data_IF_554386498202
#
_entry.id   IF_554386498202
#
_cell.length_a   1.000
_cell.length_b   1.000
_cell.length_c   1.000
_cell.angle_alpha   90.00
_cell.angle_beta   90.00
_cell.angle_gamma   90.00
#
_symmetry.space_group_name_H-M   'P 1'
#
loop_
_entity.id
_entity.type
_entity.pdbx_description
1 polymer ?
#
# COMPACT_ATOMS: atom_id res chain seq x y z
N UNK A 1 40.31 0.84 2.57
CA UNK A 1 40.33 1.88 2.15
C UNK A 1 38.77 2.32 2.09
N UNK A 2 38.15 2.97 2.85
CA UNK A 2 37.21 3.45 3.42
C UNK A 2 36.50 4.04 2.44
N UNK A 3 36.00 3.54 1.05
CA UNK A 3 35.05 4.49 0.31
C UNK A 3 33.70 4.67 1.31
N UNK A 4 33.47 5.97 0.80
CA UNK A 4 32.11 6.36 1.66
C UNK A 4 30.99 5.39 1.35
N UNK A 5 30.43 4.84 2.20
CA UNK A 5 29.30 3.56 1.58
C UNK A 5 27.81 4.36 1.33
N UNK A 6 27.61 5.81 1.79
CA UNK A 6 26.68 6.24 1.45
C UNK A 6 26.34 6.55 -0.03
N UNK A 7 27.38 6.59 -0.61
CA UNK A 7 27.06 7.17 -2.17
C UNK A 7 27.30 6.02 -3.56
N UNK A 8 26.99 4.95 -2.63
CA UNK A 8 26.47 3.48 -3.45
C UNK A 8 24.97 3.19 -3.05
N UNK A 9 24.35 4.12 -2.35
CA UNK A 9 22.59 3.87 -2.91
C UNK A 9 22.32 4.35 -3.56
N UNK A 10 21.24 3.67 -4.31
CA UNK A 10 20.27 4.57 -5.56
C UNK A 10 19.26 5.50 -4.97
N UNK A 11 20.03 6.49 -4.57
CA UNK A 11 19.17 7.62 -4.03
C UNK A 11 19.81 9.47 -4.72
N UNK A 12 18.76 10.11 -4.72
CA UNK A 12 19.07 11.43 -5.25
C UNK A 12 20.27 12.01 -4.57
N UNK A 13 20.80 12.68 -4.90
CA UNK A 13 22.33 13.36 -4.56
C UNK A 13 22.20 14.75 -3.32
N UNK A 14 20.89 15.10 -3.74
CA UNK A 14 20.27 16.03 -2.54
C UNK A 14 20.26 15.43 -1.30
N UNK A 15 19.42 14.10 -1.13
CA UNK A 15 19.20 13.55 -0.19
C UNK A 15 20.60 12.81 1.00
N UNK A 16 21.45 12.31 -0.35
CA UNK A 16 22.91 11.87 0.42
C UNK A 16 23.54 13.33 1.29
N UNK A 17 23.32 14.25 0.48
CA UNK A 17 24.22 15.23 1.32
C UNK A 17 23.13 15.91 2.57
N UNK A 18 22.30 15.72 2.54
CA UNK A 18 21.59 16.18 3.93
C UNK A 18 21.57 15.25 4.88
N UNK A 19 21.76 13.58 4.45
CA UNK A 19 22.24 13.16 5.13
C UNK A 19 23.61 12.95 5.99
N UNK A 20 24.71 13.32 4.84
CA UNK A 20 25.98 13.33 5.33
C UNK A 20 26.07 14.98 6.40
N UNK A 21 25.63 15.68 5.77
CA UNK A 21 25.90 16.90 7.06
C UNK A 21 25.15 16.50 8.09
N UNK A 22 24.07 15.63 8.32
CA UNK A 22 23.53 15.17 10.07
C UNK A 22 24.28 14.51 10.33
N UNK A 23 25.65 13.79 9.62
CA UNK A 23 26.47 13.16 10.40
C UNK A 23 26.53 12.00 10.25
N UNK A 24 25.46 11.38 9.09
CA UNK A 24 25.78 9.77 8.86
C UNK A 24 26.19 9.61 7.41
N UNK A 25 27.33 9.12 7.49
CA UNK A 25 28.66 8.77 7.07
C UNK A 25 28.43 7.37 6.01
N UNK A 26 27.62 6.59 6.57
CA UNK A 26 28.12 5.32 5.99
C UNK A 26 26.04 4.82 5.58
N UNK A 27 25.75 3.42 5.24
CA UNK A 27 25.19 2.72 5.53
C UNK A 27 24.20 2.07 6.72
N UNK A 28 25.46 1.54 7.58
CA UNK A 28 25.56 0.68 8.57
C UNK A 28 24.77 2.32 9.57
N UNK A 29 25.70 3.52 9.40
CA UNK A 29 24.60 4.78 10.50
C UNK A 29 23.48 5.12 10.08
N UNK A 30 23.18 4.90 8.79
CA UNK A 30 22.00 5.37 8.70
C UNK A 30 20.96 4.21 8.75
N UNK A 31 21.06 3.26 8.84
CA UNK A 31 20.47 1.52 8.82
C UNK A 31 20.07 1.64 10.64
N UNK A 32 21.03 2.24 11.54
CA UNK A 32 21.06 2.14 13.38
C UNK A 32 20.22 3.71 13.62
N UNK A 33 20.52 4.74 12.79
CA UNK A 33 19.59 5.74 13.20
C UNK A 33 18.51 6.03 12.50
N UNK A 34 18.20 5.20 11.73
CA UNK A 34 16.77 5.04 11.37
C UNK A 34 15.96 3.87 11.76
N UNK A 35 16.59 2.87 12.85
CA UNK A 35 16.04 1.84 13.16
C UNK A 35 14.65 1.55 13.46
N UNK A 36 14.46 3.02 14.38
CA UNK A 36 12.80 2.69 14.75
C UNK A 36 11.87 4.19 14.18
N UNK A 37 10.00 4.19 14.16
CA UNK A 37 9.59 5.31 13.79
C UNK A 37 9.87 6.36 14.78
N UNK A 38 10.63 6.24 15.67
CA UNK A 38 10.50 7.47 16.37
C UNK A 38 12.28 8.00 15.96
N UNK A 39 13.35 7.19 15.84
CA UNK A 39 14.26 7.79 15.36
C UNK A 39 14.23 8.14 14.06
N UNK A 40 13.45 7.86 12.98
CA UNK A 40 13.36 8.19 11.53
C UNK A 40 12.55 9.40 11.62
N UNK A 41 11.71 9.78 12.45
CA UNK A 41 10.86 11.12 12.85
C UNK A 41 12.02 11.95 13.42
N UNK A 42 12.86 11.58 14.42
CA UNK A 42 13.91 12.55 14.51
C UNK A 42 14.51 13.02 13.43
N UNK A 43 15.33 11.59 12.99
CA UNK A 43 16.22 11.88 11.16
C UNK A 43 15.35 12.94 10.79
N UNK A 44 14.00 12.76 10.32
CA UNK A 44 13.71 13.62 9.03
C UNK A 44 13.49 15.15 9.78
N UNK A 45 13.50 15.22 10.65
CA UNK A 45 13.48 16.66 11.70
C UNK A 45 14.96 17.07 11.21
N UNK A 46 15.43 16.35 11.66
CA UNK A 46 17.10 17.24 11.39
C UNK A 46 17.78 17.15 10.02
N UNK A 47 17.04 16.45 9.14
CA UNK A 47 17.42 16.53 7.81
C UNK A 47 16.78 17.11 7.05
N UNK A 48 15.77 17.34 7.34
CA UNK A 48 14.53 18.22 6.20
C UNK A 48 14.06 17.11 5.39
N UNK A 49 14.52 16.19 5.74
CA UNK A 49 13.69 14.89 4.28
C UNK A 49 12.38 14.27 4.69
N UNK A 50 11.83 14.06 4.00
CA UNK A 50 10.04 13.78 3.59
C UNK A 50 10.60 11.95 4.60
N UNK A 51 9.83 11.80 5.77
CA UNK A 51 9.25 10.55 6.13
C UNK A 51 9.45 9.50 5.38
N UNK A 52 8.44 9.17 4.37
CA UNK A 52 8.54 8.15 3.39
C UNK A 52 9.83 7.89 2.79
N UNK A 53 10.37 9.01 1.91
CA UNK A 53 11.81 8.89 1.50
C UNK A 53 12.71 7.92 2.34
N UNK A 54 12.60 9.16 3.53
CA UNK A 54 13.75 8.71 4.57
C UNK A 54 13.46 6.84 4.98
N UNK A 55 12.36 6.28 4.94
CA UNK A 55 11.87 5.14 5.47
C UNK A 55 12.36 4.36 4.01
N UNK A 56 12.52 4.72 2.88
CA UNK A 56 12.71 3.72 1.80
C UNK A 56 14.60 3.83 2.01
N UNK A 57 14.91 5.12 2.23
CA UNK A 57 16.32 4.86 2.31
C UNK A 57 17.35 3.93 2.97
N UNK A 58 16.16 3.78 4.54
CA UNK A 58 16.73 3.25 5.79
C UNK A 58 16.27 1.89 5.61
N UNK A 59 15.49 1.32 4.50
CA UNK A 59 15.08 -0.15 4.18
C UNK A 59 16.05 -0.68 3.24
N UNK A 60 16.54 0.53 2.23
CA UNK A 60 17.58 0.08 1.29
C UNK A 60 19.25 -0.51 1.87
N UNK A 61 19.38 0.99 3.02
CA UNK A 61 20.45 0.82 3.68
C UNK A 61 20.72 -0.85 4.37
N UNK A 62 19.59 -1.08 5.11
CA UNK A 62 19.42 -2.79 5.79
C UNK A 62 19.67 -3.65 5.04
N UNK A 63 19.37 -3.76 3.36
CA UNK A 63 19.49 -4.67 2.44
C UNK A 63 20.90 -4.91 2.15
N UNK A 64 21.21 -3.38 2.01
CA UNK A 64 22.76 -3.42 1.65
C UNK A 64 23.58 -3.77 2.77
N UNK A 65 23.60 -4.61 4.08
CA UNK A 65 24.37 -5.22 4.48
C UNK A 65 24.39 -6.92 4.32
N UNK A 66 23.79 -6.74 3.36
CA UNK A 66 23.82 -8.15 2.55
C UNK A 66 25.16 -8.81 1.50
N UNK A 67 26.27 -9.01 1.83
CA UNK A 67 27.12 -9.11 0.86
C UNK A 67 27.04 -9.79 -0.23
N UNK A 68 27.29 -8.55 -1.51
CA UNK A 68 26.65 -9.06 -2.84
C UNK A 68 25.62 -8.70 -3.41
N UNK A 69 25.02 -7.75 -2.45
CA UNK A 69 23.82 -7.35 -2.46
C UNK A 69 24.00 -5.88 -3.08
N UNK A 70 23.84 -5.48 -4.39
CA UNK A 70 23.69 -3.80 -5.05
C UNK A 70 22.65 -2.83 -4.73
N UNK A 71 22.65 -1.68 -5.05
CA UNK A 71 21.88 -0.68 -4.51
C UNK A 71 21.05 -0.65 -5.98
N UNK A 72 20.76 -1.23 -6.60
CA UNK A 72 19.64 -1.59 -7.91
C UNK A 72 19.28 -2.53 -7.28
N UNK A 73 19.63 -3.40 -6.60
CA UNK A 73 18.77 -5.13 -6.68
C UNK A 73 18.55 -4.99 -5.47
N UNK A 74 18.54 -3.83 -4.38
CA UNK A 74 18.09 -3.66 -2.92
C UNK A 74 16.73 -3.04 -3.19
N UNK A 75 17.20 -1.58 -4.52
CA UNK A 75 15.82 -0.71 -4.87
C UNK A 75 14.98 -1.63 -5.10
N UNK A 76 15.01 -2.54 -6.36
CA UNK A 76 14.17 -3.43 -6.92
C UNK A 76 13.38 -4.74 -5.73
N UNK A 77 14.01 -4.79 -4.71
CA UNK A 77 13.55 -5.99 -3.65
C UNK A 77 12.43 -4.95 -2.82
N UNK A 78 13.06 -3.60 -2.53
CA UNK A 78 11.89 -3.20 -1.99
C UNK A 78 10.53 -2.28 -2.64
N UNK A 79 10.64 -2.46 -3.98
CA UNK A 79 9.58 -2.19 -5.15
C UNK A 79 8.74 -3.40 -5.14
N UNK A 80 9.58 -4.83 -5.00
CA UNK A 80 9.30 -5.91 -4.74
C UNK A 80 8.20 -6.12 -3.42
N UNK A 81 8.00 -5.55 -3.03
CA UNK A 81 7.73 -5.53 -1.27
C UNK A 81 8.84 -6.26 0.23
N UNK A 82 9.74 -6.09 -0.13
CA UNK A 82 10.55 -6.61 0.41
C UNK A 82 10.98 -5.09 1.56
N UNK A 83 11.17 -5.14 2.95
CA UNK A 83 11.10 -3.87 3.78
C UNK A 83 12.70 -4.11 4.40
N UNK A 84 13.22 -5.58 4.29
CA UNK A 84 13.91 -5.23 5.15
C UNK A 84 14.84 -6.72 5.09
N UNK A 85 15.83 -6.77 5.53
CA UNK A 85 16.66 -8.24 5.78
C UNK A 85 15.75 -9.42 7.08
N UNK A 86 15.07 -8.89 7.36
CA UNK A 86 14.25 -9.72 8.22
C UNK A 86 13.02 -10.36 7.38
N UNK A 87 12.53 -9.63 6.28
CA UNK A 87 11.69 -10.04 4.66
C UNK A 87 12.47 -10.98 4.04
N UNK A 88 14.09 -10.82 3.98
CA UNK A 88 14.57 -11.04 3.05
C UNK A 88 14.81 -13.01 3.20
N UNK A 89 14.96 -12.40 4.70
CA UNK A 89 15.21 -14.13 5.15
C UNK A 89 13.85 -15.15 5.65
N UNK A 90 13.18 -14.54 5.72
CA UNK A 90 11.28 -15.02 5.80
C UNK A 90 11.40 -15.58 3.94
N UNK A 91 11.49 -15.15 2.93
CA UNK A 91 10.80 -15.15 1.72
C UNK A 91 10.90 -16.36 0.67
N UNK A 92 10.11 -16.23 -0.42
CA UNK A 92 10.25 -17.55 -0.63
C UNK A 92 11.07 -17.00 -2.25
N UNK A 93 12.29 -17.35 -2.20
CA UNK A 93 12.88 -17.04 -3.62
C UNK A 93 12.33 -17.18 -5.28
N UNK A 94 11.60 -18.45 -5.57
CA UNK A 94 10.83 -18.46 -6.72
C UNK A 94 9.82 -17.74 -6.90
N UNK A 95 9.09 -17.66 -5.81
CA UNK A 95 7.61 -16.57 -5.64
C UNK A 95 8.37 -15.21 -6.09
N UNK A 96 9.33 -14.62 -4.92
CA UNK A 96 10.19 -13.49 -5.32
C UNK A 96 10.38 -13.04 -7.02
N UNK A 97 11.45 -13.72 -7.37
CA UNK A 97 12.01 -13.72 -8.61
C UNK A 97 10.74 -13.89 -10.08
N UNK A 98 9.50 -14.61 -9.55
CA UNK A 98 8.31 -13.49 -10.16
C UNK A 98 8.34 -12.76 -10.34
N UNK A 99 7.97 -12.60 -9.33
CA UNK A 99 7.34 -10.77 -8.71
C UNK A 99 8.57 -9.79 -9.41
N UNK A 100 10.26 -10.04 -9.21
CA UNK A 100 10.65 -9.05 -9.69
C UNK A 100 10.87 -9.10 -11.18
N UNK A 101 10.74 -10.44 -11.85
CA UNK A 101 10.61 -10.37 -13.16
C UNK A 101 9.07 -9.42 -13.62
N UNK A 102 8.03 -9.42 -13.28
CA UNK A 102 6.77 -8.98 -13.32
C UNK A 102 7.32 -7.24 -13.45
N UNK A 103 7.87 -6.53 -12.43
CA UNK A 103 8.18 -5.34 -12.05
C UNK A 103 9.43 -4.88 -13.05
N UNK A 104 10.34 -6.01 -13.73
CA UNK A 104 11.20 -5.61 -14.37
C UNK A 104 10.72 -5.71 -16.13
N UNK A 105 9.45 -5.99 -16.42
CA UNK A 105 9.03 -6.19 -17.86
C UNK A 105 8.68 -4.77 -18.44
N UNK A 106 8.45 -3.57 -17.54
CA UNK A 106 7.79 -2.16 -17.96
C UNK A 106 9.63 -1.30 -18.40
N UNK A 107 10.34 -1.53 -17.88
CA UNK A 107 11.74 -0.38 -17.98
C UNK A 107 13.27 -1.34 -17.15
N UNK A 108 13.82 -2.68 -18.24
CA UNK A 108 14.57 -3.10 -18.12
C UNK A 108 16.01 -2.70 -17.12
N UNK A 109 15.53 -1.56 -16.00
CA UNK A 109 16.39 -0.76 -15.81
C UNK A 109 17.91 -1.44 -14.66
N UNK A 110 17.56 -2.19 -13.66
CA UNK A 110 18.17 -3.42 -12.86
C UNK A 110 18.30 -4.54 -13.30
N UNK A 111 19.58 -4.89 -13.43
CA UNK A 111 19.91 -6.86 -13.67
C UNK A 111 19.14 -7.38 -12.40
N UNK A 112 18.06 -8.34 -13.29
CA UNK A 112 17.86 -9.79 -12.37
C UNK A 112 18.57 -10.69 -11.84
N UNK A 113 18.44 -10.60 -10.38
CA UNK A 113 18.66 -11.71 -9.81
C UNK A 113 18.38 -13.12 -10.26
N UNK A 114 19.36 -14.21 -9.95
CA UNK A 114 19.08 -15.83 -10.28
C UNK A 114 18.69 -15.98 -8.97
N UNK A 115 17.98 -16.99 -8.81
CA UNK A 115 16.94 -18.09 -7.92
C UNK A 115 18.10 -18.68 -6.87
N UNK A 116 19.35 -18.67 -7.18
CA UNK A 116 20.49 -19.04 -6.53
C UNK A 116 21.17 -17.74 -5.62
N UNK A 117 21.12 -16.75 -6.65
CA UNK A 117 21.54 -14.98 -5.75
C UNK A 117 20.68 -14.48 -4.94
N UNK A 118 19.29 -15.09 -4.81
CA UNK A 118 18.20 -14.86 -3.71
C UNK A 118 18.44 -15.88 -2.21
N UNK A 119 18.83 -17.20 -2.99
CA UNK A 119 18.97 -18.14 -1.95
C UNK A 119 20.69 -17.68 -0.69
N UNK A 120 21.34 -17.22 -1.73
CA UNK A 120 22.50 -16.75 -1.11
C UNK A 120 22.48 -15.58 -0.34
N UNK A 121 21.48 -14.48 -0.49
CA UNK A 121 21.43 -13.50 0.09
C UNK A 121 20.75 -14.00 1.55
N UNK A 122 19.70 -14.78 1.42
CA UNK A 122 18.64 -14.79 2.15
C UNK A 122 19.26 -15.73 3.60
N UNK A 123 20.79 -16.76 3.30
CA UNK A 123 21.29 -17.02 3.96
C UNK A 123 22.31 -16.08 4.63
N UNK A 124 22.83 -15.07 3.84
CA UNK A 124 23.76 -14.32 4.45
C UNK A 124 22.52 -13.12 5.31
N UNK A 125 21.38 -12.47 5.22
CA UNK A 125 20.80 -12.37 5.46
C UNK A 125 20.37 -12.61 7.08
N UNK A 126 20.48 -14.18 7.15
CA UNK A 126 19.56 -14.86 8.31
C UNK A 126 21.15 -14.92 9.02
N UNK A 127 22.53 -14.02 8.98
CA UNK A 127 23.40 -14.30 10.03
C UNK A 127 23.69 -12.91 10.92
N UNK A 128 22.92 -12.20 10.08
CA UNK A 128 22.11 -10.48 10.15
C UNK A 128 21.56 -10.16 11.67
N UNK A 129 22.16 -9.46 12.44
CA UNK A 129 20.85 -8.49 13.57
C UNK A 129 19.72 -8.36 12.88
N UNK A 130 18.54 -8.20 12.64
CA UNK A 130 17.84 -7.43 12.57
C UNK A 130 17.88 -5.95 13.07
N UNK A 131 17.63 -5.00 12.10
CA UNK A 131 18.02 -3.39 12.61
C UNK A 131 16.64 -2.76 12.63
N UNK A 132 15.93 -2.62 12.05
CA UNK A 132 14.79 -1.70 11.31
C UNK A 132 13.57 -2.70 12.14
N UNK A 133 12.37 -1.51 12.79
CA UNK A 133 11.07 -1.79 13.07
C UNK A 133 10.04 -1.45 12.05
N UNK A 134 9.05 -2.35 11.59
CA UNK A 134 8.39 -1.12 10.49
C UNK A 134 7.31 -0.49 11.15
N UNK A 135 6.80 -0.03 9.87
CA UNK A 135 6.05 1.39 10.41
C UNK A 135 4.51 0.80 10.60
N UNK A 136 4.01 1.20 11.67
CA UNK A 136 2.32 1.01 11.67
C UNK A 136 1.31 0.84 10.88
N UNK A 137 1.78 1.45 9.48
CA UNK A 137 0.88 1.42 7.71
C UNK A 137 2.00 0.34 7.04
N UNK A 138 2.86 0.06 7.37
CA UNK A 138 3.27 -0.62 6.63
C UNK A 138 3.37 -2.58 6.73
N UNK A 139 2.10 -2.56 6.03
CA UNK A 139 1.68 -3.97 5.81
C UNK A 139 2.89 -5.02 4.85
N UNK A 140 3.15 -5.88 5.42
CA UNK A 140 3.62 -7.07 4.28
C UNK A 140 3.02 -7.66 3.17
N UNK A 141 3.76 -7.27 2.22
CA UNK A 141 3.15 -8.40 1.20
C UNK A 141 2.52 -9.42 1.05
N UNK A 142 1.08 -10.01 1.18
CA UNK A 142 0.70 -11.14 1.33
C UNK A 142 1.57 -12.52 0.33
N UNK A 143 1.50 -13.36 0.96
CA UNK A 143 1.93 -14.83 0.01
C UNK A 143 3.74 -14.70 -0.47
N UNK A 144 4.46 -13.14 -0.11
CA UNK A 144 6.20 -13.37 -0.26
C UNK A 144 7.06 -14.17 0.79
N UNK A 145 6.38 -13.99 2.11
CA UNK A 145 7.19 -14.74 2.86
C UNK A 145 6.27 -15.91 3.50
N UNK A 146 7.35 -16.76 3.30
CA UNK A 146 7.29 -18.65 4.53
C UNK A 146 7.09 -17.71 5.85
N UNK A 147 6.02 -17.45 5.89
CA UNK A 147 5.30 -17.16 7.30
C UNK A 147 5.74 -18.68 8.44
N UNK A 148 6.12 -18.67 9.15
CA UNK A 148 7.02 -19.66 10.13
C UNK A 148 6.12 -20.76 10.21
N UNK A 149 4.67 -21.07 9.74
CA UNK A 149 3.90 -22.47 9.53
C UNK A 149 4.27 -22.70 8.33
N UNK A 150 5.54 -23.82 8.42
CA UNK A 150 4.78 -25.08 8.09
C UNK A 150 3.69 -25.56 8.43
N UNK A 151 2.75 -25.32 7.79
CA UNK A 151 1.10 -25.99 8.23
C UNK A 151 2.12 -27.28 7.59
N UNK A 152 2.10 -28.53 8.84
CA UNK A 152 1.60 -29.83 8.52
C UNK A 152 0.03 -29.83 8.01
N UNK A 153 -0.11 -29.04 7.31
CA UNK A 153 -1.62 -28.78 6.35
C UNK A 153 -1.38 -29.87 5.76
N UNK A 154 -2.93 -30.51 5.65
CA UNK A 154 -3.31 -31.43 4.36
C UNK A 154 -2.73 -30.35 2.97
N UNK A 155 -2.65 -30.95 2.10
CA UNK A 155 -2.44 -30.09 0.90
C UNK A 155 -3.48 -29.33 0.47
N UNK A 156 -4.93 -30.12 0.70
CA UNK A 156 -6.21 -28.93 0.80
C UNK A 156 -5.84 -27.92 1.66
N UNK A 157 -5.13 -27.01 2.83
CA UNK A 157 -4.87 -26.63 3.50
C UNK A 157 -4.14 -25.31 2.43
N UNK A 158 -3.22 -25.47 2.25
CA UNK A 158 -2.59 -24.82 1.03
C UNK A 158 -3.26 -24.33 -0.17
N UNK A 159 -4.24 -25.05 -0.70
CA UNK A 159 -4.51 -24.76 -2.18
C UNK A 159 -5.79 -23.77 -1.42
N UNK A 160 -6.36 -24.17 -0.20
CA UNK A 160 -7.20 -22.87 0.17
C UNK A 160 -6.25 -21.27 0.31
N UNK A 161 -5.51 -21.70 0.72
CA UNK A 161 -4.16 -20.45 1.13
C UNK A 161 -4.26 -19.70 -0.13
N UNK A 162 -4.02 -20.41 -1.34
CA UNK A 162 -3.44 -19.85 -2.00
C UNK A 162 -4.82 -18.88 -3.17
N UNK A 163 -6.07 -20.02 -3.28
CA UNK A 163 -7.36 -19.66 -3.77
C UNK A 163 -7.46 -17.75 -3.09
N UNK A 164 -7.66 -17.90 -1.40
CA UNK A 164 -7.65 -17.01 -0.87
C UNK A 164 -6.72 -15.68 -1.60
N UNK A 165 -5.53 -16.07 -1.67
CA UNK A 165 -4.57 -15.23 -2.41
C UNK A 165 -4.64 -14.55 -3.55
N UNK A 166 -5.15 -15.78 -4.95
CA UNK A 166 -5.91 -15.18 -6.12
C UNK A 166 -7.30 -14.27 -6.18
N UNK A 167 -7.94 -13.92 -5.40
CA UNK A 167 -9.10 -13.57 -5.16
C UNK A 167 -8.83 -12.16 -4.57
N UNK A 168 -7.95 -12.03 -3.60
CA UNK A 168 -7.13 -11.12 -3.12
C UNK A 168 -6.26 -10.19 -3.98
N UNK A 169 -5.79 -10.27 -4.95
CA UNK A 169 -4.97 -10.38 -6.16
C UNK A 169 -6.05 -9.55 -7.55
N UNK A 170 -6.90 -10.68 -7.77
CA UNK A 170 -7.84 -10.20 -8.56
C UNK A 170 -8.66 -9.23 -8.19
N UNK A 171 -9.13 -9.35 -6.97
CA UNK A 171 -10.00 -7.59 -6.33
C UNK A 171 -9.07 -6.72 -6.59
N UNK A 172 -7.73 -6.91 -6.41
CA UNK A 172 -6.71 -5.71 -6.40
C UNK A 172 -6.16 -5.12 -7.75
N UNK A 173 -6.45 -5.74 -8.73
CA UNK A 173 -6.06 -5.47 -9.76
C UNK A 173 -7.60 -4.59 -10.46
N UNK A 174 -8.83 -5.28 -10.00
CA UNK A 174 -10.21 -4.50 -10.70
C UNK A 174 -10.05 -3.22 -10.15
N UNK A 175 -10.30 -3.16 -9.04
CA UNK A 175 -10.28 -1.90 -8.25
C UNK A 175 -8.75 -0.71 -8.92
N UNK A 176 -7.56 -1.33 -9.29
CA UNK A 176 -6.21 -0.30 -9.82
C UNK A 176 -7.15 0.09 -11.06
N UNK A 177 -7.35 -0.96 -11.91
CA UNK A 177 -7.84 -0.56 -13.33
C UNK A 177 -9.40 0.31 -13.37
N UNK A 178 -10.22 -0.07 -11.96
CA UNK A 178 -11.44 0.87 -12.27
C UNK A 178 -10.51 2.55 -11.59
N UNK A 179 -10.07 2.42 -11.04
CA UNK A 179 -9.05 3.85 -10.44
C UNK A 179 -8.15 4.50 -11.35
N UNK A 180 -7.82 3.78 -12.38
CA UNK A 180 -7.03 4.08 -13.69
C UNK A 180 -8.25 4.82 -14.51
N UNK A 181 -9.49 4.66 -14.78
CA UNK A 181 -10.17 4.54 -15.72
C UNK A 181 -11.47 6.22 -15.19
N UNK A 182 -11.34 6.03 -13.75
CA UNK A 182 -11.85 7.01 -12.82
C UNK A 182 -10.81 8.13 -12.82
N UNK A 183 -9.60 8.55 -13.12
CA UNK A 183 -8.67 9.34 -13.19
C UNK A 183 -8.78 9.53 -14.50
N UNK A 184 -8.43 8.92 -15.77
CA UNK A 184 -8.75 9.35 -17.25
C UNK A 184 -9.95 10.01 -17.32
N UNK A 185 -11.12 9.60 -16.98
CA UNK A 185 -12.32 10.77 -16.93
C UNK A 185 -12.11 12.09 -16.50
N UNK A 186 -11.72 12.28 -15.29
CA UNK A 186 -11.60 13.25 -14.62
C UNK A 186 -10.59 14.24 -15.13
N UNK A 187 -9.06 13.49 -15.69
CA UNK A 187 -8.09 14.35 -16.67
C UNK A 187 -8.91 15.28 -18.12
N UNK A 188 -9.89 14.21 -18.33
CA UNK A 188 -10.53 14.17 -19.42
C UNK A 188 -11.38 15.47 -19.23
N UNK A 189 -12.48 15.22 -18.03
CA UNK A 189 -13.02 16.63 -18.16
C UNK A 189 -12.83 18.36 -17.55
N UNK A 190 -11.73 17.88 -17.45
CA UNK A 190 -10.62 18.90 -17.46
C UNK A 190 -9.95 19.78 -18.38
N UNK A 191 -9.83 18.78 -18.85
CA UNK A 191 -9.11 19.42 -20.21
C UNK A 191 -10.51 20.03 -21.22
N UNK A 192 -11.63 19.44 -20.80
CA UNK A 192 -13.10 19.60 -22.14
C UNK A 192 -13.09 21.43 -20.96
N UNK A 193 -12.68 21.25 -19.94
CA UNK A 193 -13.69 22.60 -18.60
C UNK A 193 -12.79 24.11 -18.95
N UNK A 194 -11.60 23.28 -19.15
CA UNK A 194 -10.07 24.38 -19.79
C UNK A 194 -10.40 25.06 -21.00
N UNK A 195 -11.43 24.12 -21.86
CA UNK A 195 -11.14 25.18 -23.12
C UNK A 195 -12.62 25.62 -23.51
N UNK A 196 -13.07 26.64 -23.54
CA UNK A 196 -14.15 27.60 -23.39
C UNK A 196 -15.37 27.03 -25.07
N UNK A 197 -14.26 26.38 -25.87
CA UNK A 197 -15.25 26.46 -26.85
C UNK A 197 -15.84 24.98 -26.66
N UNK A 198 -15.22 23.79 -26.04
CA UNK A 198 -15.37 22.12 -25.49
C UNK A 198 -16.58 22.74 -24.46
N UNK A 199 -16.61 23.38 -23.65
CA UNK A 199 -17.61 23.82 -22.88
C UNK A 199 -18.46 24.52 -22.65
N UNK A 200 -18.27 25.36 -23.54
CA UNK A 200 -19.82 25.94 -24.36
C UNK A 200 -20.87 25.36 -25.00
N UNK A 201 -19.94 24.06 -25.79
CA UNK A 201 -20.65 23.57 -26.35
C UNK A 201 -21.33 21.96 -25.51
N UNK A 202 -21.25 21.94 -24.31
CA UNK A 202 -21.70 20.89 -23.40
C UNK A 202 -21.06 19.78 -23.51
N UNK A 203 -20.16 19.75 -23.93
CA UNK A 203 -19.20 18.01 -24.19
C UNK A 203 -18.96 17.92 -22.43
N UNK A 204 -19.20 16.44 -22.33
CA UNK A 204 -18.72 15.96 -20.79
C UNK A 204 -17.53 14.73 -21.34
N UNK A 205 -17.01 14.66 -20.35
CA UNK A 205 -15.77 13.25 -20.72
C UNK A 205 -16.64 12.45 -20.26
N UNK A 206 -16.94 10.85 -20.88
CA UNK A 206 -17.29 9.69 -20.71
C UNK A 206 -16.89 9.15 -19.52
N UNK A 207 -17.50 8.79 -18.59
CA UNK A 207 -17.15 7.52 -17.39
C UNK A 207 -17.29 6.42 -17.86
N UNK A 208 -16.34 5.18 -17.52
CA UNK A 208 -16.67 4.06 -18.00
C UNK A 208 -16.34 3.10 -16.37
N UNK A 209 -17.26 2.22 -16.01
CA UNK A 209 -17.20 1.33 -15.16
C UNK A 209 -17.48 -0.13 -15.49
N UNK A 210 -16.33 -0.58 -14.92
CA UNK A 210 -16.09 -2.38 -14.59
C UNK A 210 -17.85 -2.73 -14.12
N UNK A 211 -18.73 -3.02 -14.33
CA UNK A 211 -20.62 -3.18 -14.06
C UNK A 211 -20.27 -4.12 -13.01
N UNK A 212 -19.40 -5.29 -13.52
CA UNK A 212 -19.43 -6.31 -13.11
C UNK A 212 -18.08 -7.09 -13.58
N UNK A 213 -17.24 -7.79 -12.66
CA UNK A 213 -16.51 -9.22 -13.20
C UNK A 213 -16.61 -10.42 -12.69
N UNK A 214 -16.72 -10.95 -13.24
CA UNK A 214 -17.52 -12.47 -13.03
C UNK A 214 -15.57 -13.71 -13.50
N UNK A 215 -15.49 -14.41 -12.69
CA UNK A 215 -14.12 -14.90 -12.79
C UNK A 215 -14.93 -16.76 -12.36
N UNK A 216 -14.65 -17.82 -13.63
CA UNK A 216 -14.63 -18.71 -13.17
C UNK A 216 -13.47 -19.81 -13.25
N UNK A 217 -13.42 -20.45 -12.38
CA UNK A 217 -12.05 -21.45 -12.31
C UNK A 217 -12.87 -22.61 -11.88
N UNK A 218 -11.73 -23.43 -13.00
CA UNK A 218 -12.47 -24.94 -13.22
C UNK A 218 -11.16 -25.72 -12.91
N UNK A 219 -11.03 -26.69 -11.26
CA UNK A 219 -9.31 -27.08 -11.22
C UNK A 219 -9.59 -28.79 -10.95
N UNK A 220 -8.98 -29.28 -11.64
CA UNK A 220 -9.10 -30.83 -11.75
C UNK A 220 -8.36 -31.35 -10.16
N UNK A 221 -8.09 -32.12 -9.33
CA UNK A 221 -7.65 -33.35 -8.49
C UNK A 221 -7.18 -34.35 -8.86
N UNK A 222 -5.59 -34.91 -9.30
CA UNK A 222 -5.56 -35.80 -9.15
C UNK A 222 -4.24 -36.36 -7.98
N UNK A 223 -4.65 -37.60 -7.92
CA UNK A 223 -3.53 -38.16 -6.99
C UNK A 223 -2.28 -39.03 -7.28
N UNK A 224 -1.18 -38.52 -7.85
CA UNK A 224 -0.01 -38.72 -7.93
C UNK A 224 0.94 -40.10 -7.03
N UNK A 225 0.58 -41.49 -6.79
CA UNK A 225 1.13 -42.66 -6.13
C UNK A 225 2.60 -42.41 -7.23
N UNK A 226 3.43 -42.21 -6.35
CA UNK A 226 4.90 -42.78 -6.89
C UNK A 226 5.09 -43.71 -6.56
N UNK A 227 4.89 -45.08 -7.43
CA UNK A 227 5.52 -46.44 -7.38
C UNK A 227 7.32 -46.35 -7.06
N UNK A 228 8.04 -46.72 -5.95
CA UNK A 228 9.61 -47.03 -6.20
C UNK A 228 9.82 -48.12 -6.33
N UNK A 229 10.87 -48.32 -7.45
CA UNK A 229 11.35 -49.40 -7.62
C UNK A 229 12.06 -49.80 -6.64
N UNK A 230 11.59 -50.43 -6.28
CA UNK A 230 12.07 -51.87 -4.97
C UNK A 230 11.42 -52.26 -4.10
N UNK A 231 11.38 -53.68 -3.68
CA UNK A 231 10.52 -54.37 -3.08
C UNK A 231 10.47 -54.45 -1.57
N UNK A 232 10.54 -52.89 -0.87
CA UNK A 232 11.00 -52.91 0.64
C UNK A 232 11.27 -51.23 1.06
N UNK A 233 10.49 -50.66 0.08
CA UNK A 233 10.28 -49.17 0.76
C UNK A 233 8.61 -49.05 1.03
N UNK A 234 8.51 -47.72 1.93
CA UNK A 234 7.51 -47.51 3.28
C UNK A 234 6.78 -46.78 2.29
N UNK A 235 5.27 -47.48 2.04
CA UNK A 235 4.43 -46.41 1.12
C UNK A 235 4.97 -45.62 0.44
N UNK A 236 4.68 -45.61 -1.03
CA UNK A 236 5.03 -44.37 -1.93
C UNK A 236 4.33 -43.08 -1.39
N UNK A 237 5.16 -41.86 -1.26
CA UNK A 237 4.49 -40.74 -1.26
C UNK A 237 3.52 -40.32 -1.95
N UNK A 238 2.51 -40.31 -1.23
CA UNK A 238 1.47 -39.55 -2.22
C UNK A 238 1.55 -37.66 -2.41
N UNK A 239 1.25 -37.65 -3.49
CA UNK A 239 1.43 -36.34 -4.07
C UNK A 239 -0.20 -35.54 -4.39
N UNK A 240 -0.67 -35.04 -3.77
CA UNK A 240 -1.98 -34.01 -4.56
C UNK A 240 -1.55 -32.72 -5.60
N UNK A 241 -1.93 -33.02 -7.11
CA UNK A 241 -1.65 -32.01 -7.72
C UNK A 241 -2.68 -31.44 -8.41
N UNK A 242 -2.60 -30.11 -8.18
CA UNK A 242 -4.02 -29.69 -8.28
C UNK A 242 -3.44 -28.55 -9.77
N UNK A 243 -4.01 -28.84 -10.68
CA UNK A 243 -4.04 -28.10 -12.09
C UNK A 243 -5.08 -27.50 -12.20
N UNK A 244 -4.56 -25.65 -12.96
CA UNK A 244 -6.14 -25.10 -13.06
C UNK A 244 -6.29 -25.93 -14.82
N UNK A 245 -7.62 -26.10 -15.35
CA UNK A 245 -8.21 -26.97 -16.78
C UNK A 245 -7.89 -25.51 -17.92
N UNK A 246 -6.81 -25.73 -18.39
CA UNK A 246 -6.84 -24.45 -19.67
C UNK A 246 -6.46 -25.93 -20.55
N UNK A 247 -6.83 -25.14 -21.71
CA UNK A 247 -6.67 -25.88 -23.11
C UNK A 247 -5.04 -26.00 -23.37
N UNK A 248 -4.28 -25.57 -22.94
CA UNK A 248 -2.98 -26.22 -23.00
C UNK A 248 -2.39 -27.15 -21.65
N UNK A 249 -3.19 -27.15 -21.11
CA UNK A 249 -2.72 -28.41 -19.46
C UNK A 249 -3.78 -29.57 -20.03
N UNK A 250 -4.86 -29.91 -20.45
CA UNK A 250 -5.05 -30.80 -20.73
C UNK A 250 -4.45 -31.91 -21.77
N UNK A 251 -3.55 -31.57 -22.87
CA UNK A 251 -3.13 -32.41 -23.78
C UNK A 251 -1.43 -32.86 -23.07
N UNK A 252 -1.19 -31.86 -22.20
CA UNK A 252 -0.09 -32.50 -21.19
C UNK A 252 -0.08 -33.39 -20.33
N UNK A 253 -0.78 -34.10 -19.45
CA UNK A 253 -1.27 -34.26 -18.32
C UNK A 253 -1.71 -35.61 -18.27
N UNK A 254 -2.37 -35.98 -19.40
CA UNK A 254 -3.67 -37.48 -19.52
C UNK A 254 -4.19 -37.87 -18.74
N UNK A 255 -4.88 -36.53 -17.85
CA UNK A 255 -5.46 -37.02 -16.34
C UNK A 255 -6.69 -37.81 -16.39
N UNK A 256 -6.73 -39.01 -15.90
CA UNK A 256 -7.26 -39.84 -15.78
C UNK A 256 -8.49 -39.21 -14.76
N UNK A 257 -9.83 -38.63 -15.17
CA UNK A 257 -10.46 -38.61 -13.68
C UNK A 257 -10.45 -37.94 -12.63
N UNK A 258 -10.57 -36.64 -12.22
CA UNK A 258 -9.62 -36.22 -10.90
C UNK A 258 -11.29 -35.82 -10.78
N UNK A 259 -12.01 -35.36 -9.42
CA UNK A 259 -12.76 -34.43 -8.82
C UNK A 259 -12.57 -33.19 -9.16
N UNK A 260 -13.75 -32.74 -9.55
CA UNK A 260 -13.83 -31.30 -10.32
C UNK A 260 -14.10 -30.30 -9.44
N UNK A 261 -13.42 -28.67 -8.89
CA UNK A 261 -14.23 -28.23 -8.33
C UNK A 261 -14.06 -26.97 -9.17
N UNK A 262 -15.08 -25.88 -9.03
CA UNK A 262 -15.86 -25.00 -9.87
C UNK A 262 -15.83 -23.65 -9.18
N UNK A 263 -14.98 -22.45 -8.95
CA UNK A 263 -14.94 -21.59 -8.17
C UNK A 263 -16.04 -20.50 -9.18
N UNK A 264 -16.77 -19.52 -8.63
CA UNK A 264 -17.32 -18.38 -9.82
C UNK A 264 -17.84 -17.40 -8.29
N UNK A 265 -16.96 -16.30 -9.04
CA UNK A 265 -16.78 -15.13 -7.99
C UNK A 265 -17.17 -14.16 -8.66
N UNK A 266 -17.89 -13.73 -8.36
CA UNK A 266 -18.49 -12.31 -9.42
C UNK A 266 -18.68 -10.72 -8.06
N UNK A 267 -17.58 -9.94 -8.34
CA UNK A 267 -17.43 -8.61 -8.41
C UNK A 267 -18.70 -7.81 -8.87
N UNK A 268 -19.05 -6.99 -7.95
CA UNK A 268 -19.91 -5.67 -8.14
C UNK A 268 -19.80 -4.47 -8.18
N UNK A 269 -19.63 -3.60 -8.61
CA UNK A 269 -19.92 -2.05 -8.64
C UNK A 269 -21.03 -1.87 -7.58
N UNK A 270 -20.61 -1.40 -6.18
CA UNK A 270 -22.09 -0.91 -5.35
C UNK A 270 -21.35 0.51 -5.39
N UNK A 271 -22.56 1.30 -5.70
CA UNK A 271 -22.29 2.66 -5.83
C UNK A 271 -22.11 3.60 -4.30
N UNK A 272 -21.25 4.19 -3.88
CA UNK A 272 -20.96 5.05 -2.71
C UNK A 272 -22.70 5.44 -2.04
N UNK A 273 -23.17 5.38 -0.38
CA UNK A 273 -23.95 5.72 -0.34
C UNK A 273 -24.29 7.27 0.10
N UNK A 274 -25.31 7.38 -0.89
CA UNK A 274 -25.87 8.58 -1.38
C UNK A 274 -25.39 10.01 -0.13
N UNK A 275 -25.18 9.34 1.31
CA UNK A 275 -24.59 10.51 2.32
C UNK A 275 -23.12 11.03 2.09
N UNK A 276 -22.27 10.07 1.30
CA UNK A 276 -20.72 10.39 1.14
C UNK A 276 -20.64 10.94 -0.14
N UNK A 277 -21.51 10.99 -0.77
CA UNK A 277 -21.95 11.50 -2.30
C UNK A 277 -22.41 12.79 -2.82
N UNK A 278 -23.16 12.97 -1.93
CA UNK A 278 -24.13 14.55 -1.80
C UNK A 278 -23.09 15.32 -1.05
N UNK A 279 -22.89 16.85 -2.09
CA UNK A 279 -22.34 17.88 -1.54
C UNK A 279 -22.71 18.58 -0.57
N UNK A 280 -22.60 18.69 0.90
CA UNK A 280 -23.21 19.06 2.02
C UNK A 280 -22.39 20.76 1.91
N UNK A 281 -23.65 21.64 1.58
CA UNK A 281 -23.62 23.35 2.20
C UNK A 281 -23.36 23.60 3.62
N UNK A 282 -22.12 24.27 4.14
CA UNK A 282 -21.80 24.64 5.14
C UNK A 282 -22.69 25.79 5.76
N UNK A 283 -23.32 25.16 6.81
CA UNK A 283 -24.22 26.08 7.07
C UNK A 283 -23.41 27.80 7.70
N UNK A 284 -23.86 28.81 7.89
CA UNK A 284 -23.45 30.04 8.71
C UNK A 284 -23.54 30.06 10.09
N UNK A 285 -22.38 29.96 10.74
CA UNK A 285 -22.49 29.56 12.13
C UNK A 285 -22.13 30.95 12.73
N UNK A 286 -21.72 31.84 12.21
CA UNK A 286 -21.40 33.47 12.59
C UNK A 286 -22.10 34.16 13.51
N UNK A 287 -21.94 34.50 15.09
CA UNK A 287 -22.50 35.03 15.55
C UNK A 287 -23.48 34.53 16.62
N UNK A 288 -23.05 32.98 16.57
CA UNK A 288 -24.00 31.79 17.27
C UNK A 288 -22.25 31.92 18.44
N UNK A 289 -23.36 31.01 19.46
CA UNK A 289 -22.18 30.42 20.60
C UNK A 289 -21.70 28.88 20.14
N UNK A 290 -20.95 28.51 20.93
CA UNK A 290 -19.66 27.51 20.45
C UNK A 290 -20.79 26.28 20.73
N UNK A 291 -21.71 26.15 21.56
CA UNK A 291 -22.85 24.69 21.87
C UNK A 291 -23.39 24.99 20.71
N UNK A 292 -24.15 25.90 20.24
CA UNK A 292 -25.02 26.37 19.36
C UNK A 292 -24.20 26.01 17.46
N UNK A 293 -22.97 26.00 17.15
CA UNK A 293 -21.95 26.50 16.17
C UNK A 293 -22.02 24.69 16.51
N UNK A 294 -21.64 23.90 17.28
CA UNK A 294 -21.41 22.57 17.01
C UNK A 294 -22.81 21.44 16.74
N UNK A 295 -23.87 22.12 17.30
CA UNK A 295 -25.57 21.45 17.02
C UNK A 295 -25.60 21.52 15.77
N UNK A 296 -25.53 22.99 14.98
CA UNK A 296 -25.90 23.18 13.90
C UNK A 296 -25.13 22.97 12.95
N UNK A 297 -23.61 22.46 13.16
CA UNK A 297 -23.02 21.65 12.23
C UNK A 297 -23.02 20.06 12.30
N UNK A 298 -23.41 19.81 13.33
CA UNK A 298 -23.77 18.13 13.67
C UNK A 298 -25.36 18.07 12.88
N UNK A 299 -26.28 19.05 12.91
CA UNK A 299 -27.27 18.28 11.96
C UNK A 299 -27.31 18.03 10.34
N UNK A 300 -26.30 18.88 10.11
CA UNK A 300 -26.10 18.49 8.74
C UNK A 300 -24.75 17.46 8.55
N UNK A 301 -24.04 16.32 9.56
CA UNK A 301 -23.35 15.92 9.34
C UNK A 301 -22.04 16.42 9.20
N UNK A 302 -21.53 17.61 9.50
CA UNK A 302 -20.28 18.44 9.42
C UNK A 302 -19.74 18.21 11.54
N UNK A 303 -18.51 18.35 11.31
CA UNK A 303 -17.82 18.00 12.70
C UNK A 303 -17.12 19.49 12.88
N UNK A 304 -17.21 19.96 14.20
CA UNK A 304 -16.60 21.28 14.38
C UNK A 304 -14.91 20.39 15.11
N UNK A 305 -14.51 21.58 13.98
CA UNK A 305 -12.66 21.35 13.68
C UNK A 305 -12.02 22.07 14.65
N UNK A 306 -11.43 22.45 14.62
CA UNK A 306 -10.36 23.39 15.64
C UNK A 306 -10.79 24.69 16.00
N UNK A 307 -10.74 24.78 17.35
CA UNK A 307 -11.94 26.06 17.96
C UNK A 307 -10.39 27.33 18.31
N UNK A 308 -10.40 28.20 17.43
CA UNK A 308 -8.97 29.13 18.28
C UNK A 308 -9.59 30.08 18.75
N UNK A 309 -9.04 31.00 19.90
CA UNK A 309 -9.76 32.47 20.75
C UNK A 309 -9.47 33.75 19.82
N UNK A 310 -10.02 34.26 19.43
CA UNK A 310 -9.39 35.80 18.81
C UNK A 310 -9.62 36.87 19.96
N UNK A 311 -9.14 37.85 20.42
CA UNK A 311 -8.74 39.10 21.58
C UNK A 311 -10.40 39.62 20.83
N UNK A 312 -11.52 39.89 22.12
CA UNK A 312 -12.46 40.52 22.03
C UNK A 312 -13.91 40.18 22.71
N UNK A 313 -14.58 40.67 23.14
CA UNK A 313 -15.62 40.55 24.51
C UNK A 313 -16.95 40.16 23.20
N UNK A 314 -17.54 38.65 23.53
CA UNK A 314 -18.36 38.30 23.24
C UNK A 314 -19.54 39.67 23.17
N UNK A 315 -20.62 39.47 21.64
CA UNK A 315 -21.33 40.45 21.67
C UNK A 315 -22.63 39.37 22.92
N UNK A 316 -23.37 40.23 23.03
CA UNK A 316 -24.98 40.00 23.77
C UNK A 316 -24.89 39.29 25.16
N UNK A 317 -23.97 39.36 25.79
CA UNK A 317 -23.68 39.19 27.41
C UNK A 317 -23.14 37.50 27.19
N UNK A 318 -22.72 36.54 26.19
CA UNK A 318 -22.86 35.12 25.64
C UNK A 318 -21.27 34.88 26.34
N UNK A 319 -21.18 33.44 26.54
CA UNK A 319 -19.49 33.44 27.13
C UNK A 319 -18.83 33.05 26.03
N UNK A 320 -19.84 32.75 25.08
CA UNK A 320 -18.46 32.57 23.67
C UNK A 320 -19.59 32.74 22.21
N UNK A 321 -18.53 33.72 21.22
CA UNK A 321 -19.34 34.12 20.07
C UNK A 321 -18.59 33.65 18.76
N UNK A 322 -18.90 33.03 17.90
CA UNK A 322 -18.04 32.67 16.95
C UNK A 322 -17.67 33.91 15.96
N UNK A 323 -16.94 34.12 15.31
CA UNK A 323 -16.62 35.63 14.79
C UNK A 323 -15.87 34.76 13.45
N UNK A 324 -15.48 33.99 13.50
CA UNK A 324 -15.10 33.65 12.16
C UNK A 324 -15.81 31.72 11.77
N UNK A 325 -15.69 31.55 10.93
CA UNK A 325 -15.71 29.94 10.29
C UNK A 325 -14.72 29.40 9.05
N UNK A 326 -14.26 28.47 9.04
CA UNK A 326 -13.49 27.63 8.15
C UNK A 326 -13.64 26.52 7.47
N UNK A 327 -14.22 25.62 6.27
CA UNK A 327 -14.53 26.52 5.05
C UNK A 327 -15.67 27.75 5.41
N UNK A 328 -15.60 28.82 4.73
CA UNK A 328 -16.99 30.02 4.58
C UNK A 328 -18.54 29.55 4.58
N UNK A 329 -19.41 30.06 4.68
CA UNK A 329 -20.59 29.82 4.89
C UNK A 329 -21.18 29.69 3.50
N UNK A 330 -21.62 28.69 2.81
CA UNK A 330 -22.29 28.41 1.72
C UNK A 330 -21.17 27.67 0.88
N UNK A 331 -19.47 27.15 1.40
CA UNK A 331 -19.13 26.29 0.79
C UNK A 331 -19.45 25.29 0.78
N UNK A 332 -18.69 24.34 -0.50
CA UNK A 332 -19.07 22.76 -0.62
C UNK A 332 -18.05 22.25 0.28
N UNK A 333 -19.05 20.88 1.50
CA UNK A 333 -18.12 20.46 2.43
C UNK A 333 -18.72 19.09 1.73
N UNK A 334 -18.11 17.56 2.89
CA UNK A 334 -18.52 16.36 2.58
C UNK A 334 -18.99 16.21 3.72
N UNK A 335 -19.37 14.69 3.86
CA UNK A 335 -19.69 13.91 5.07
C UNK A 335 -18.96 13.90 6.32
N UNK A 336 -19.00 14.42 7.24
CA UNK A 336 -18.38 14.79 8.70
C UNK A 336 -16.75 15.41 8.25
N UNK A 337 -16.42 16.48 7.12
CA UNK A 337 -15.35 17.29 6.97
C UNK A 337 -15.63 18.63 8.41
N UNK A 338 -14.66 18.67 8.84
CA UNK A 338 -14.38 19.61 9.84
C UNK A 338 -14.56 21.06 9.23
N UNK A 339 -14.78 21.89 10.20
CA UNK A 339 -15.53 23.25 9.81
C UNK A 339 -14.35 24.40 11.11
N UNK A 340 -13.25 24.54 11.22
CA UNK A 340 -12.84 24.88 11.72
C UNK A 340 -13.48 26.64 12.48
N UNK A 341 -13.22 27.28 13.60
CA UNK A 341 -14.14 27.95 14.03
C UNK A 341 -13.14 28.87 14.55
N UNK A 342 -13.88 30.43 14.59
CA UNK A 342 -13.13 30.95 14.92
C UNK A 342 -14.20 31.65 16.15
N UNK A 343 -13.61 32.17 17.73
CA UNK A 343 -14.51 32.27 18.77
C UNK A 343 -13.76 33.69 19.12
N UNK A 344 -14.71 34.28 20.53
CA UNK A 344 -14.37 35.30 21.20
C UNK A 344 -14.82 34.53 22.57
N UNK A 345 -14.25 34.57 23.74
CA UNK A 345 -14.60 33.90 25.04
C UNK A 345 -14.14 35.14 25.96
N UNK A 346 -15.73 35.40 26.84
CA UNK A 346 -15.44 36.19 27.68
C UNK A 346 -14.17 36.13 28.82
N UNK A 347 -13.74 36.79 29.38
CA UNK A 347 -12.62 37.15 30.14
C UNK A 347 -10.81 36.66 29.72
N UNK A 348 -10.61 36.53 28.83
CA UNK A 348 -9.67 36.51 27.49
C UNK A 348 -8.74 37.56 27.70
N UNK A 349 -8.29 38.43 28.28
CA UNK A 349 -7.29 39.60 27.44
C UNK A 349 -6.78 39.82 26.05
N UNK A 350 -6.81 40.89 25.49
CA UNK A 350 -6.05 41.00 24.15
C UNK A 350 -4.75 40.53 24.25
#
# INVERSE_FOLDING_TARGET
MTRSALLLMDAPQESLQKLLLAGIATVHDLAGSGAGPVDRKNLATRTGLDQAQLYTLVKQADLLRVDGLEAPQASLLIKAGIRGILDLTACNPAKLLQRLVQLNQAAPETPLPTVNDLERWKKIAATLKPLIAPDAGDQQQPGLLETGQSTSGSPRDEIFADMVEMVINLGRGISQAQQEMDEQAIRTQKLINADPRLRNMGIMATWFAIPEATFNLKMNYSLVREQGAEHDAPSGRQRFLVTPLNARTQNYFKLNEGMQSELNIRFASLPPPAQVSQPVIVPSVIGKTLEEAKALLGAVSLRAGTVSTVSGTPGGGNETEVTGQIPEPGSDARFQDRINLLIRRAGQPA
#
